data_IF_084190376363
#
_entry.id   IF_084190376363
#
_cell.length_a   1.000
_cell.length_b   1.000
_cell.length_c   1.000
_cell.angle_alpha   90.00
_cell.angle_beta   90.00
_cell.angle_gamma   90.00
#
_symmetry.space_group_name_H-M   'P 1'
#
loop_
_entity.id
_entity.type
_entity.pdbx_description
1 polymer ?
#
# COMPACT_ATOMS: atom_id res chain seq x y z
N UNK A 1 1.55 8.62 7.29
CA UNK A 1 1.08 8.21 5.74
C UNK A 1 0.38 8.83 4.62
N UNK A 2 0.94 10.55 4.78
CA UNK A 2 0.40 11.04 3.23
C UNK A 2 1.53 10.82 2.51
N UNK A 3 2.72 11.17 3.37
CA UNK A 3 4.32 10.53 2.22
C UNK A 3 4.14 9.13 1.73
N UNK A 4 3.51 8.14 2.21
CA UNK A 4 3.59 6.69 2.28
C UNK A 4 2.57 7.01 0.95
N UNK A 5 1.77 7.30 1.35
CA UNK A 5 0.38 7.20 -0.06
C UNK A 5 1.00 8.12 -1.23
N UNK A 6 1.83 9.09 -1.19
CA UNK A 6 2.65 9.76 -2.39
C UNK A 6 3.80 8.69 -3.06
N UNK A 7 4.50 8.51 -2.13
CA UNK A 7 5.48 7.34 -2.60
C UNK A 7 5.21 6.45 -3.43
N UNK A 8 3.81 5.46 -2.91
CA UNK A 8 3.16 4.20 -3.47
C UNK A 8 2.78 4.83 -4.62
N UNK A 9 1.97 5.62 -4.65
CA UNK A 9 1.36 6.38 -5.51
C UNK A 9 1.87 6.86 -6.97
N UNK A 10 3.32 7.48 -6.47
CA UNK A 10 4.23 7.48 -7.80
C UNK A 10 4.78 6.29 -8.28
N UNK A 11 4.99 5.64 -7.00
CA UNK A 11 5.67 4.02 -7.60
C UNK A 11 4.74 3.55 -8.38
N UNK A 12 3.67 3.52 -8.29
CA UNK A 12 2.28 2.13 -8.88
C UNK A 12 2.61 3.57 -10.28
N UNK A 13 2.32 4.53 -10.59
CA UNK A 13 2.35 5.38 -11.74
C UNK A 13 3.83 5.42 -12.37
N UNK A 14 4.64 5.10 -12.29
CA UNK A 14 6.31 4.91 -12.74
C UNK A 14 5.98 3.28 -13.34
N UNK A 15 5.49 2.68 -12.67
CA UNK A 15 5.42 1.19 -13.35
C UNK A 15 4.41 0.89 -14.43
N UNK A 16 3.57 1.82 -14.88
CA UNK A 16 2.69 1.88 -15.61
C UNK A 16 3.17 2.05 -16.91
N UNK A 17 4.74 2.40 -16.99
CA UNK A 17 5.42 3.46 -18.19
C UNK A 17 5.02 4.54 -18.57
N UNK A 18 4.50 4.97 -18.04
CA UNK A 18 3.72 6.41 -18.48
C UNK A 18 5.06 7.58 -18.98
N UNK A 19 4.56 8.37 -20.05
CA UNK A 19 5.50 8.87 -20.70
C UNK A 19 5.87 10.44 -19.70
N UNK A 20 4.85 10.45 -18.98
CA UNK A 20 4.97 11.94 -17.93
C UNK A 20 5.48 11.90 -17.22
N UNK A 21 5.83 13.28 -16.55
CA UNK A 21 6.77 13.02 -15.32
C UNK A 21 5.63 13.46 -13.79
N UNK A 22 5.30 12.45 -13.01
CA UNK A 22 4.89 12.93 -11.95
C UNK A 22 3.90 14.00 -11.81
N UNK A 23 5.25 15.31 -11.49
CA UNK A 23 5.01 16.35 -10.88
C UNK A 23 4.30 16.99 -11.99
N UNK A 24 3.57 17.15 -13.02
CA UNK A 24 3.12 17.15 -14.66
C UNK A 24 2.22 16.89 -14.92
N UNK A 25 1.22 15.67 -13.77
CA UNK A 25 0.49 15.11 -13.92
C UNK A 25 -1.29 15.94 -13.80
N UNK A 26 -2.13 15.77 -14.51
CA UNK A 26 -2.89 16.21 -13.92
C UNK A 26 -3.73 15.68 -12.57
N UNK A 27 -4.32 16.94 -11.54
CA UNK A 27 -4.80 16.29 -10.29
C UNK A 27 -5.41 15.01 -10.36
N UNK A 28 -6.48 15.22 -10.98
CA UNK A 28 -7.37 14.14 -11.45
C UNK A 28 -6.45 12.55 -11.57
N UNK A 29 -6.06 12.37 -12.55
CA UNK A 29 -5.05 11.45 -12.28
C UNK A 29 -4.33 10.96 -10.78
N UNK A 30 -3.64 11.73 -10.21
CA UNK A 30 -2.81 11.97 -9.13
C UNK A 30 -3.48 10.99 -7.92
N UNK A 31 -4.45 11.72 -8.10
CA UNK A 31 -5.59 11.23 -7.13
C UNK A 31 -6.64 9.55 -7.18
N UNK A 32 -6.28 9.39 -8.28
CA UNK A 32 -6.79 7.91 -8.89
C UNK A 32 -5.67 6.96 -8.27
N UNK A 33 -4.30 7.45 -8.54
CA UNK A 33 -3.06 6.70 -8.16
C UNK A 33 -2.96 6.68 -6.32
N UNK A 34 -3.52 7.92 -5.92
CA UNK A 34 -3.26 7.90 -4.25
C UNK A 34 -4.42 7.18 -3.40
N UNK A 35 -5.65 7.08 -4.76
CA UNK A 35 -6.83 6.04 -3.86
C UNK A 35 -5.91 4.24 -3.69
N UNK A 36 -5.51 4.40 -5.21
CA UNK A 36 -4.94 2.91 -5.66
C UNK A 36 -3.81 3.04 -3.97
N UNK A 37 -2.31 3.59 -3.80
CA UNK A 37 -2.24 3.44 -3.25
C UNK A 37 -2.34 3.76 -1.57
N UNK A 38 -3.55 4.23 -1.12
CA UNK A 38 -4.12 3.53 0.26
C UNK A 38 -4.56 2.68 0.49
N UNK A 39 -5.83 2.14 -0.79
CA UNK A 39 -5.87 1.20 -0.85
C UNK A 39 -5.04 -0.16 -0.60
N UNK A 40 -3.60 -0.09 -1.30
CA UNK A 40 -3.04 -1.39 -0.84
C UNK A 40 -1.91 -1.22 0.09
N UNK A 41 -2.13 0.03 1.17
CA UNK A 41 -1.21 0.05 2.67
C UNK A 41 -2.29 -0.53 3.02
N UNK A 42 -3.59 -0.31 3.01
CA UNK A 42 -4.27 -0.89 3.92
C UNK A 42 -4.44 -2.44 4.07
N UNK A 43 -4.17 -3.38 2.79
CA UNK A 43 -4.67 -4.45 2.39
C UNK A 43 -3.28 -5.00 2.87
N UNK A 44 -1.97 -4.50 3.00
CA UNK A 44 -0.81 -4.49 3.68
C UNK A 44 -0.86 -4.41 4.98
N UNK A 45 -1.56 -3.65 5.71
CA UNK A 45 -1.73 -3.79 6.94
C UNK A 45 -2.58 -4.98 7.97
N UNK A 46 -3.71 -5.28 6.58
CA UNK A 46 -4.70 -5.93 7.17
C UNK A 46 -4.00 -7.18 7.13
N UNK A 47 -3.24 -7.68 6.24
CA UNK A 47 -2.50 -9.08 6.19
C UNK A 47 -1.35 -9.47 7.15
N UNK A 48 -0.70 -8.50 7.57
CA UNK A 48 0.68 -8.15 8.52
C UNK A 48 -0.32 -8.60 9.99
N UNK A 49 -1.99 -7.55 10.21
CA UNK A 49 -2.50 -7.74 11.33
C UNK A 49 -2.68 -9.34 11.46
N UNK A 50 -3.54 -10.26 10.69
CA UNK A 50 -3.38 -11.28 10.58
C UNK A 50 -2.46 -12.46 10.78
N UNK A 51 -1.30 -11.81 10.29
CA UNK A 51 -0.02 -13.23 10.18
C UNK A 51 0.60 -12.42 11.70
N UNK A 52 0.19 -11.59 12.74
CA UNK A 52 0.48 -11.59 13.93
C UNK A 52 -0.07 -11.92 15.06
N UNK A 53 -1.89 -12.10 14.29
CA UNK A 53 -2.41 -12.85 14.96
C UNK A 53 -2.41 -14.72 14.65
N UNK A 54 -2.04 -15.24 13.29
CA UNK A 54 -1.90 -16.70 13.39
C UNK A 54 -0.59 -17.23 13.89
N UNK A 55 0.51 -16.33 14.32
CA UNK A 55 1.70 -16.29 14.81
C UNK A 55 1.31 -16.60 16.12
N UNK A 56 0.69 -15.90 16.71
CA UNK A 56 0.29 -15.67 17.87
C UNK A 56 -0.56 -17.34 18.63
N UNK A 57 -1.35 -18.11 17.97
CA UNK A 57 -2.31 -18.58 18.14
C UNK A 57 -1.32 -19.71 17.81
N UNK A 58 -0.58 -19.80 16.84
CA UNK A 58 0.77 -21.31 16.89
C UNK A 58 1.41 -21.29 18.00
N UNK A 59 1.68 -20.45 18.76
CA UNK A 59 3.07 -20.15 19.99
C UNK A 59 1.55 -20.74 21.11
N UNK A 60 0.65 -20.42 21.14
CA UNK A 60 -0.11 -20.84 22.69
C UNK A 60 -0.39 -21.94 22.43
N UNK A 61 -0.60 -23.15 21.09
CA UNK A 61 -1.40 -24.06 20.67
C UNK A 61 0.31 -25.22 21.14
N UNK A 62 1.53 -24.47 21.32
CA UNK A 62 2.57 -25.35 21.63
C UNK A 62 3.29 -25.55 22.74
N UNK A 63 1.86 -24.53 23.71
CA UNK A 63 2.94 -24.37 25.39
C UNK A 63 1.87 -25.21 26.40
N UNK A 64 0.73 -25.88 25.56
CA UNK A 64 -0.60 -26.95 26.40
C UNK A 64 0.13 -28.16 26.30
#
# INVERSE_FOLDING_TARGET
MEYEIEAVARALYDAEDDAQIWEREPEILKAEFRRHARAALELLEQYRSEKLAERAAVKVSHAA
#
